data_IF_835712332531
#
_entry.id   IF_835712332531
#
_cell.length_a   1.000
_cell.length_b   1.000
_cell.length_c   1.000
_cell.angle_alpha   90.00
_cell.angle_beta   90.00
_cell.angle_gamma   90.00
#
_symmetry.space_group_name_H-M   'P 1'
#
loop_
_entity.id
_entity.type
_entity.pdbx_description
1 polymer ?
#
# COMPACT_ATOMS: atom_id res chain seq x y z
N UNK A 1 -31.59 10.52 -60.74
CA UNK A 1 -30.96 10.28 -59.92
C UNK A 1 -29.88 10.89 -59.13
N UNK A 2 -29.53 11.92 -58.59
CA UNK A 2 -28.75 12.81 -57.78
C UNK A 2 -27.61 12.13 -57.20
N UNK A 3 -26.78 12.58 -57.48
CA UNK A 3 -25.78 12.05 -56.49
C UNK A 3 -25.60 12.69 -55.16
N UNK A 4 -26.24 12.22 -53.64
CA UNK A 4 -25.72 12.63 -52.53
C UNK A 4 -23.97 12.47 -52.24
N UNK A 5 -23.65 14.06 -52.40
CA UNK A 5 -22.50 14.33 -51.71
C UNK A 5 -22.24 14.06 -50.05
N UNK A 6 -21.85 12.95 -49.95
CA UNK A 6 -21.45 12.55 -48.44
C UNK A 6 -20.07 13.40 -47.96
N UNK A 7 -20.53 14.33 -47.28
CA UNK A 7 -19.09 15.20 -46.58
C UNK A 7 -18.95 14.40 -45.33
N UNK A 8 -17.44 13.42 -45.58
CA UNK A 8 -16.94 12.59 -44.59
C UNK A 8 -16.68 13.59 -42.75
N UNK A 9 -16.61 14.53 -43.38
CA UNK A 9 -16.50 15.42 -42.24
C UNK A 9 -17.45 15.75 -41.20
N UNK A 10 -18.12 15.42 -41.36
CA UNK A 10 -20.07 15.78 -40.58
C UNK A 10 -20.30 14.76 -40.01
N UNK A 11 -19.82 13.63 -40.53
CA UNK A 11 -20.09 12.02 -39.81
C UNK A 11 -19.73 11.34 -38.89
N UNK A 12 -18.13 12.16 -38.65
CA UNK A 12 -17.67 11.50 -37.88
C UNK A 12 -17.73 12.08 -36.04
N UNK A 13 -18.47 13.72 -36.26
CA UNK A 13 -18.37 14.09 -34.96
C UNK A 13 -20.02 14.03 -35.10
N UNK A 14 -20.25 12.70 -33.87
CA UNK A 14 -21.43 12.45 -33.22
C UNK A 14 -22.75 13.83 -32.90
N UNK A 15 -23.72 13.73 -32.94
CA UNK A 15 -24.72 14.89 -33.00
C UNK A 15 -24.34 16.18 -31.98
N UNK A 16 -24.26 17.13 -33.00
CA UNK A 16 -23.65 18.32 -31.58
C UNK A 16 -24.41 18.89 -31.35
N UNK A 17 -24.14 18.20 -29.55
CA UNK A 17 -25.47 19.37 -28.57
C UNK A 17 -24.86 20.26 -28.73
N UNK A 18 -25.69 21.59 -29.42
CA UNK A 18 -25.58 22.93 -29.13
C UNK A 18 -25.67 23.23 -28.01
N UNK A 19 -24.79 23.17 -26.82
CA UNK A 19 -25.41 23.34 -25.44
C UNK A 19 -25.50 24.98 -25.01
N UNK A 20 -26.33 25.60 -25.04
CA UNK A 20 -27.05 26.84 -24.66
C UNK A 20 -26.30 27.27 -23.35
N UNK A 21 -25.94 28.71 -23.21
CA UNK A 21 -25.08 29.41 -22.27
C UNK A 21 -26.19 29.18 -21.18
N UNK A 22 -26.46 28.35 -20.19
CA UNK A 22 -27.11 28.67 -19.02
C UNK A 22 -27.67 27.02 -18.79
N UNK A 23 -27.67 26.17 -19.42
CA UNK A 23 -28.27 24.77 -19.22
C UNK A 23 -27.01 24.10 -18.91
N UNK A 24 -27.23 23.47 -17.86
CA UNK A 24 -26.49 22.55 -17.05
C UNK A 24 -26.83 20.70 -17.81
N UNK A 25 -25.93 20.02 -18.38
CA UNK A 25 -26.17 18.57 -18.74
C UNK A 25 -26.48 18.04 -17.79
N UNK A 26 -27.84 17.01 -18.09
CA UNK A 26 -28.16 16.43 -16.54
C UNK A 26 -27.34 15.48 -16.15
N UNK A 27 -27.09 15.51 -15.42
CA UNK A 27 -25.95 14.30 -14.32
C UNK A 27 -26.93 12.85 -14.07
N UNK A 28 -26.34 11.62 -14.29
CA UNK A 28 -26.54 11.21 -14.05
C UNK A 28 -26.28 10.65 -12.52
N UNK A 29 -27.05 10.56 -11.37
CA UNK A 29 -26.76 11.04 -9.88
C UNK A 29 -26.46 9.46 -10.07
N UNK A 30 -25.22 8.67 -10.37
CA UNK A 30 -25.27 7.12 -9.80
C UNK A 30 -24.98 7.05 -8.20
N UNK A 31 -26.11 6.93 -7.58
CA UNK A 31 -26.16 6.09 -6.05
C UNK A 31 -25.16 5.21 -6.10
N UNK A 32 -24.29 5.58 -5.68
CA UNK A 32 -23.41 4.01 -4.95
C UNK A 32 -23.32 4.31 -3.47
N UNK A 33 -23.77 3.33 -2.89
CA UNK A 33 -24.77 2.86 -1.46
C UNK A 33 -23.32 2.92 -1.06
N UNK A 34 -23.11 3.71 -0.22
CA UNK A 34 -21.71 3.52 0.70
C UNK A 34 -22.07 2.68 1.99
N UNK A 35 -21.47 1.78 2.00
CA UNK A 35 -20.78 0.43 2.98
C UNK A 35 -19.77 1.01 3.81
N UNK A 36 -20.69 1.62 5.34
CA UNK A 36 -20.05 1.08 6.24
C UNK A 36 -18.43 0.73 6.64
N UNK A 37 -17.92 -0.14 5.90
CA UNK A 37 -16.94 -1.26 5.89
C UNK A 37 -15.96 -0.56 5.99
N UNK A 38 -15.68 0.34 5.35
CA UNK A 38 -14.36 1.80 4.37
C UNK A 38 -14.59 2.65 6.34
N UNK A 39 -15.30 2.91 6.43
CA UNK A 39 -14.71 4.15 7.68
C UNK A 39 -15.26 3.28 8.92
N UNK A 40 -15.39 1.74 8.91
CA UNK A 40 -15.10 1.05 10.29
C UNK A 40 -13.42 0.22 10.19
N UNK A 41 -13.09 0.31 9.13
CA UNK A 41 -11.29 0.21 9.04
C UNK A 41 -10.66 1.19 8.68
N UNK A 42 -10.84 2.24 8.16
CA UNK A 42 -10.01 3.77 8.84
C UNK A 42 -10.57 3.70 10.38
N UNK A 43 -11.43 3.43 10.76
CA UNK A 43 -11.36 4.07 12.35
C UNK A 43 -10.30 2.97 13.27
N UNK A 44 -10.41 1.40 12.51
CA UNK A 44 -9.80 0.25 13.33
C UNK A 44 -7.96 0.92 13.09
N UNK A 45 -7.63 1.33 11.60
CA UNK A 45 -6.43 2.07 11.39
C UNK A 45 -5.69 3.46 12.24
N UNK A 46 -6.63 3.93 12.78
CA UNK A 46 -6.42 5.26 13.41
C UNK A 46 -6.14 5.07 14.85
N UNK A 47 -6.66 3.73 15.25
CA UNK A 47 -6.23 2.84 16.75
C UNK A 47 -4.75 3.43 17.14
N UNK A 48 -4.19 3.61 18.64
CA UNK A 48 -2.93 3.61 19.42
C UNK A 48 -2.75 2.47 19.25
N UNK A 49 -1.19 1.97 19.05
CA UNK A 49 -0.90 1.03 19.31
C UNK A 49 0.44 0.69 19.86
N UNK A 50 1.34 0.33 20.83
CA UNK A 50 2.52 0.50 21.44
C UNK A 50 3.53 0.07 20.97
N UNK A 51 4.22 0.11 19.87
CA UNK A 51 5.74 -0.73 19.12
C UNK A 51 6.93 0.05 19.41
N UNK A 52 7.62 -1.16 19.83
CA UNK A 52 9.37 -0.62 19.48
C UNK A 52 10.33 -0.96 18.11
N UNK A 53 10.72 -0.33 17.78
CA UNK A 53 11.18 -0.66 15.98
C UNK A 53 13.04 -0.97 16.67
N UNK A 54 13.09 -2.04 16.47
CA UNK A 54 14.38 -2.71 17.17
C UNK A 54 15.36 -2.49 15.75
N UNK A 55 16.81 -1.96 16.55
CA UNK A 55 17.83 -1.97 16.04
C UNK A 55 18.46 -3.64 15.10
N UNK A 56 18.68 -3.54 13.72
CA UNK A 56 18.95 -4.64 12.52
C UNK A 56 20.22 -5.03 12.88
N UNK A 57 21.20 -4.00 13.92
CA UNK A 57 22.56 -4.35 13.97
C UNK A 57 23.63 -3.89 12.65
N UNK A 58 22.97 -3.31 11.82
CA UNK A 58 23.56 -3.08 10.69
C UNK A 58 24.70 -1.46 11.16
N UNK A 59 25.85 -1.46 10.71
CA UNK A 59 27.10 -0.48 11.27
C UNK A 59 25.94 0.88 10.75
N UNK A 60 25.41 0.88 9.31
CA UNK A 60 24.85 1.81 8.73
C UNK A 60 23.31 2.15 9.09
N UNK A 61 22.77 1.82 10.15
CA UNK A 61 21.85 2.25 10.28
C UNK A 61 21.09 3.69 10.74
N UNK A 62 19.71 4.29 10.04
CA UNK A 62 19.42 4.84 10.63
C UNK A 62 18.96 5.34 12.13
N UNK A 63 19.32 5.71 12.49
CA UNK A 63 18.79 6.29 13.88
C UNK A 63 17.02 6.67 14.02
N UNK A 64 16.97 7.22 12.89
CA UNK A 64 15.07 7.03 12.97
C UNK A 64 14.71 6.83 11.89
N UNK A 65 13.51 6.22 11.96
CA UNK A 65 12.61 5.58 11.06
C UNK A 65 11.34 6.63 10.21
N UNK A 66 11.99 6.55 9.16
CA UNK A 66 10.56 7.32 8.37
C UNK A 66 9.42 6.32 7.57
N UNK A 67 8.44 6.50 8.39
CA UNK A 67 6.70 5.91 7.97
C UNK A 67 6.03 7.17 7.06
N UNK A 68 5.49 6.34 5.96
CA UNK A 68 4.81 7.72 5.22
C UNK A 68 3.21 6.96 5.34
N UNK A 69 2.38 7.35 5.59
CA UNK A 69 1.14 7.06 4.83
C UNK A 69 -0.30 8.17 4.55
N UNK A 70 -0.33 7.98 3.39
CA UNK A 70 -1.43 9.17 3.06
C UNK A 70 -0.97 10.64 3.26
N UNK A 71 0.25 10.92 2.82
CA UNK A 71 0.86 12.02 3.12
C UNK A 71 1.28 12.55 4.44
N UNK A 72 0.87 11.77 5.63
CA UNK A 72 1.42 11.61 7.32
C UNK A 72 2.55 11.14 7.30
N UNK A 73 3.98 11.73 7.30
CA UNK A 73 4.98 11.02 7.77
C UNK A 73 5.07 11.14 9.48
N UNK A 74 5.73 10.09 9.73
CA UNK A 74 5.64 9.46 11.29
C UNK A 74 7.08 9.02 11.44
N UNK A 75 8.37 9.94 12.33
CA UNK A 75 9.14 9.45 12.69
C UNK A 75 9.60 8.44 13.59
N UNK A 76 10.13 7.55 13.69
CA UNK A 76 10.10 6.81 14.95
C UNK A 76 11.41 5.81 15.39
N UNK A 77 11.85 6.26 16.97
CA UNK A 77 13.44 6.17 16.96
C UNK A 77 13.47 4.33 17.81
N UNK A 78 14.21 3.96 17.26
CA UNK A 78 14.55 2.98 17.68
C UNK A 78 14.98 2.54 18.73
N UNK A 79 14.51 1.63 19.19
CA UNK A 79 14.69 0.84 20.64
C UNK A 79 13.81 1.41 21.45
N UNK A 80 13.39 2.37 21.31
CA UNK A 80 12.10 3.08 21.98
C UNK A 80 10.67 2.70 21.83
N UNK A 81 9.90 2.52 22.88
CA UNK A 81 8.85 2.07 22.79
C UNK A 81 7.85 3.79 22.60
N UNK A 82 7.41 3.88 21.60
CA UNK A 82 6.47 4.90 20.92
C UNK A 82 5.01 4.84 20.74
N UNK A 83 3.79 5.28 21.20
CA UNK A 83 2.67 5.34 20.78
C UNK A 83 2.05 5.39 19.39
N UNK A 84 2.18 4.67 18.36
CA UNK A 84 1.64 5.29 17.21
C UNK A 84 0.65 4.45 16.39
N UNK A 85 -0.30 5.27 15.37
CA UNK A 85 -1.58 4.83 14.78
C UNK A 85 -0.94 3.51 14.21
N UNK A 86 -2.05 2.44 14.22
CA UNK A 86 -2.02 1.17 13.48
C UNK A 86 -1.85 1.42 12.05
N UNK A 87 -1.90 2.84 10.98
CA UNK A 87 -1.87 2.29 9.81
C UNK A 87 -0.17 2.35 9.43
N UNK A 88 -0.14 3.70 10.69
CA UNK A 88 2.15 3.34 10.57
C UNK A 88 2.37 1.58 10.83
N UNK A 89 2.10 1.01 11.60
CA UNK A 89 2.33 -0.40 11.99
C UNK A 89 2.32 -1.22 10.82
N UNK A 90 0.70 -0.88 9.89
CA UNK A 90 0.13 -2.00 8.76
C UNK A 90 1.68 -1.63 7.48
N UNK A 91 2.36 -0.40 7.62
CA UNK A 91 3.20 0.40 6.72
C UNK A 91 4.81 -0.49 6.97
N UNK A 92 5.04 -0.55 8.27
CA UNK A 92 6.07 -1.12 8.91
C UNK A 92 6.64 -3.05 8.91
N UNK A 93 4.69 -3.42 9.17
CA UNK A 93 4.88 -5.07 8.50
C UNK A 93 5.01 -4.84 7.01
N UNK A 94 4.02 -4.37 6.36
CA UNK A 94 4.53 -4.92 4.78
C UNK A 94 5.87 -4.16 4.07
N UNK A 95 6.82 -3.47 4.85
CA UNK A 95 7.86 -2.97 4.69
C UNK A 95 9.21 -4.43 4.67
N UNK A 96 9.17 -5.47 3.34
CA UNK A 96 10.00 -5.89 3.65
C UNK A 96 10.74 -6.33 2.72
N UNK A 97 12.01 -6.62 2.71
CA UNK A 97 13.62 -7.15 2.12
C UNK A 97 13.36 -8.25 1.71
N UNK A 98 13.63 -8.52 0.54
CA UNK A 98 14.06 -9.85 -0.21
C UNK A 98 15.12 -10.12 -0.45
N UNK A 99 15.97 -10.83 -0.21
CA UNK A 99 17.53 -10.97 0.07
C UNK A 99 17.47 -12.45 -1.11
N UNK A 100 18.57 -12.65 -1.97
CA UNK A 100 18.53 -13.70 -2.65
C UNK A 100 20.15 -13.82 -2.18
N UNK A 101 20.24 -15.09 -1.88
CA UNK A 101 21.67 -15.71 -1.95
C UNK A 101 22.03 -17.30 -2.38
N UNK A 102 23.14 -16.83 -3.21
CA UNK A 102 23.07 -18.36 -4.41
C UNK A 102 24.69 -19.17 -3.67
N UNK A 103 23.70 -20.60 -3.52
CA UNK A 103 24.82 -21.28 -2.76
C UNK A 103 25.64 -21.64 -4.03
N UNK A 104 26.87 -22.02 -4.15
CA UNK A 104 27.35 -22.48 -5.04
C UNK A 104 28.12 -23.78 -4.99
N UNK A 105 27.96 -25.11 -5.70
CA UNK A 105 29.07 -26.30 -4.83
C UNK A 105 29.74 -26.38 -5.76
N UNK A 106 30.78 -26.00 -5.30
CA UNK A 106 31.97 -26.15 -6.26
C UNK A 106 32.96 -27.42 -7.06
N UNK A 107 31.69 -28.66 -6.23
CA UNK A 107 31.96 -30.17 -7.21
C UNK A 107 31.30 -30.34 -7.91
N UNK A 108 30.47 -29.85 -8.57
CA UNK A 108 29.16 -29.83 -9.26
C UNK A 108 29.15 -29.20 -10.42
N UNK A 109 30.37 -27.91 -10.18
CA UNK A 109 30.14 -27.10 -11.16
C UNK A 109 29.09 -26.50 -11.56
N UNK A 110 28.81 -25.78 -12.38
CA UNK A 110 27.65 -24.65 -13.01
C UNK A 110 26.26 -25.71 -13.74
N UNK A 111 26.11 -26.58 -12.95
CA UNK A 111 24.67 -27.26 -12.94
C UNK A 111 23.78 -27.31 -11.81
N UNK A 112 24.41 -26.71 -10.94
CA UNK A 112 23.43 -26.41 -9.11
C UNK A 112 23.43 -25.28 -8.68
N UNK A 113 23.13 -23.92 -8.97
CA UNK A 113 22.86 -22.91 -8.59
C UNK A 113 21.62 -22.39 -7.99
N UNK A 114 21.75 -22.94 -6.17
CA UNK A 114 20.50 -23.02 -6.29
C UNK A 114 20.45 -21.40 -5.46
N UNK A 115 19.09 -20.87 -6.03
CA UNK A 115 19.09 -19.04 -5.44
C UNK A 115 17.72 -19.43 -4.38
N UNK A 116 18.38 -18.77 -3.23
CA UNK A 116 17.08 -19.26 -2.42
C UNK A 116 17.08 -17.84 -2.15
N UNK A 117 15.61 -17.20 -2.24
CA UNK A 117 14.95 -16.05 -1.33
C UNK A 117 14.58 -16.28 0.03
N UNK A 118 15.51 -15.20 0.61
CA UNK A 118 14.80 -15.27 2.10
C UNK A 118 14.04 -13.68 1.97
N UNK A 119 13.30 -13.68 2.85
CA UNK A 119 11.97 -12.34 3.05
C UNK A 119 12.18 -12.25 4.62
N UNK A 120 12.89 -11.05 4.71
CA UNK A 120 12.74 -10.42 6.07
C UNK A 120 12.31 -8.87 6.47
N UNK A 121 12.01 -8.54 7.50
CA UNK A 121 11.43 -7.27 7.53
C UNK A 121 12.60 -5.83 7.36
N UNK A 122 12.36 -5.29 6.46
CA UNK A 122 13.47 -4.15 6.39
C UNK A 122 13.38 -3.52 7.61
N UNK A 123 12.44 -3.46 8.69
CA UNK A 123 12.15 -2.77 10.34
C UNK A 123 11.90 -3.65 10.92
N UNK A 124 12.70 -4.50 11.72
CA UNK A 124 12.16 -5.25 12.68
C UNK A 124 11.38 -4.71 13.84
N UNK A 125 9.63 -5.01 14.48
CA UNK A 125 9.43 -4.15 15.26
C UNK A 125 8.55 -5.03 15.99
N UNK A 126 8.58 -4.94 17.54
CA UNK A 126 7.98 -5.86 18.97
C UNK A 126 6.63 -4.80 18.88
N UNK A 127 5.31 -5.37 19.25
CA UNK A 127 4.23 -4.68 19.70
C UNK A 127 4.03 -4.89 20.85
N UNK A 128 4.26 -4.10 22.01
CA UNK A 128 4.23 -4.12 23.30
C UNK A 128 2.84 -4.30 24.01
N UNK A 129 2.10 -3.50 23.15
CA UNK A 129 0.51 -3.02 23.77
C UNK A 129 -0.34 -2.73 22.51
N UNK A 130 -1.37 -3.63 22.07
CA UNK A 130 -2.71 -3.55 21.50
C UNK A 130 -3.72 -3.86 22.59
N UNK A 131 -4.43 -2.53 22.36
CA UNK A 131 -6.13 -2.80 23.20
C UNK A 131 -6.64 -3.38 22.89
N UNK A 132 -7.02 -3.06 20.77
CA UNK A 132 -7.73 -4.13 20.17
C UNK A 132 -7.17 -5.91 20.31
N UNK A 133 -8.93 -6.44 20.83
CA UNK A 133 -8.59 -7.77 20.72
C UNK A 133 -8.00 -8.67 19.17
N UNK A 134 -9.07 -8.08 18.18
CA UNK A 134 -8.43 -8.71 16.72
C UNK A 134 -7.49 -7.84 16.17
N UNK A 135 -6.46 -7.11 17.21
CA UNK A 135 -5.38 -6.56 16.12
C UNK A 135 -3.89 -7.44 16.32
N UNK A 136 -4.34 -8.56 17.16
CA UNK A 136 -3.08 -9.40 16.86
C UNK A 136 -3.81 -10.52 15.82
N UNK A 137 -4.68 -11.03 15.42
CA UNK A 137 -4.83 -12.02 14.74
C UNK A 137 -5.06 -11.04 13.19
N UNK A 138 -5.31 -9.64 12.65
CA UNK A 138 -4.86 -8.31 12.04
C UNK A 138 -3.24 -8.45 11.60
N UNK A 139 -2.36 -8.46 12.62
CA UNK A 139 -1.00 -8.48 11.95
C UNK A 139 -0.66 -9.29 11.81
N UNK A 140 -0.83 -10.93 12.28
CA UNK A 140 -0.18 -11.75 11.48
C UNK A 140 -0.83 -12.44 10.73
N UNK A 141 -2.09 -11.53 9.42
CA UNK A 141 -2.53 -11.78 8.10
C UNK A 141 -1.63 -10.84 7.62
N UNK A 142 -1.12 -9.86 7.82
CA UNK A 142 -0.85 -8.44 6.86
C UNK A 142 0.68 -9.25 7.28
N UNK A 143 1.72 -10.12 8.22
CA UNK A 143 2.49 -10.26 7.63
C UNK A 143 2.84 -11.49 7.27
N UNK A 144 1.55 -12.10 7.29
CA UNK A 144 1.69 -13.33 5.88
C UNK A 144 1.61 -13.33 4.41
N UNK A 145 1.37 -11.80 4.24
CA UNK A 145 1.71 -11.49 3.09
C UNK A 145 2.81 -11.44 2.66
N UNK A 146 2.93 -11.90 0.94
CA UNK A 146 4.63 -11.62 0.56
C UNK A 146 4.93 -10.28 0.29
#
# INVERSE_FOLDING_TARGET
MARRTIDAHAEYIGAEQTLEIGQRPTHEDIVKEVDMSAAEREAFMQELVTVVVQSSGQENEAPMVAVGVNGVMQYLRRDVPQRIKRKFVEALARAKRADYDQMLDDRLGDQMNLVQRRNSLRFPFTVVEDRNPRGGAWLREVLAQP
#
